data_IF_562214057738
#
_entry.id   IF_562214057738
#
_cell.length_a   1.000
_cell.length_b   1.000
_cell.length_c   1.000
_cell.angle_alpha   90.00
_cell.angle_beta   90.00
_cell.angle_gamma   90.00
#
_symmetry.space_group_name_H-M   'P 1'
#
loop_
_entity.id
_entity.type
_entity.pdbx_description
1 polymer ?
#
# COMPACT_ATOMS: atom_id res chain seq x y z
N UNK A 1 -28.22 -15.17 -5.56
CA UNK A 1 -27.35 -14.49 -4.35
C UNK A 1 -25.93 -14.05 -5.00
N UNK A 2 -25.50 -13.89 -5.98
CA UNK A 2 -24.38 -12.98 -5.89
C UNK A 2 -24.65 -11.29 -5.71
N UNK A 3 -25.85 -11.16 -6.10
CA UNK A 3 -26.69 -9.80 -5.48
C UNK A 3 -25.85 -9.46 -3.81
N UNK A 4 -26.00 -10.60 -3.37
CA UNK A 4 -25.46 -10.13 -1.73
C UNK A 4 -24.32 -10.21 -1.11
N UNK A 5 -22.94 -10.77 -2.20
CA UNK A 5 -21.66 -10.20 -2.00
C UNK A 5 -21.42 -8.77 -2.87
N UNK A 6 -21.96 -8.43 -2.93
CA UNK A 6 -22.46 -6.50 -3.68
C UNK A 6 -22.49 -5.82 -2.89
N UNK A 7 -22.72 -6.11 -1.64
CA UNK A 7 -23.07 -5.03 0.02
C UNK A 7 -21.65 -4.61 -0.25
N UNK A 8 -21.11 -3.29 0.11
CA UNK A 8 -20.12 -2.42 0.27
C UNK A 8 -19.65 -3.03 1.90
N UNK A 9 -20.33 -3.02 2.47
CA UNK A 9 -20.10 -3.38 4.15
C UNK A 9 -19.62 -5.19 4.33
N UNK A 10 -19.90 -5.95 3.39
CA UNK A 10 -19.69 -6.92 3.12
C UNK A 10 -18.02 -7.15 2.70
N UNK A 11 -17.69 -6.65 1.53
CA UNK A 11 -16.46 -6.27 0.76
C UNK A 11 -15.55 -5.70 1.82
N UNK A 12 -16.26 -4.66 2.77
CA UNK A 12 -15.04 -3.96 3.99
C UNK A 12 -14.77 -5.00 4.69
N UNK A 13 -15.60 -5.94 5.61
CA UNK A 13 -15.38 -6.43 6.58
C UNK A 13 -14.88 -7.93 5.91
N UNK A 14 -14.35 -8.52 4.65
CA UNK A 14 -13.69 -9.49 4.20
C UNK A 14 -12.37 -9.17 3.74
N UNK A 15 -12.14 -7.59 3.43
CA UNK A 15 -11.07 -7.08 3.37
C UNK A 15 -10.26 -7.17 4.77
N UNK A 16 -11.01 -6.64 5.94
CA UNK A 16 -10.33 -6.36 7.20
C UNK A 16 -9.82 -8.15 7.57
N UNK A 17 -10.45 -8.57 8.25
CA UNK A 17 -10.34 -10.12 8.25
C UNK A 17 -9.22 -10.39 7.23
N UNK A 18 -8.90 -10.48 5.98
CA UNK A 18 -7.97 -10.86 5.20
C UNK A 18 -6.14 -9.64 5.78
N UNK A 19 -6.82 -8.80 6.36
CA UNK A 19 -5.51 -7.98 6.52
C UNK A 19 -4.94 -8.47 7.50
N UNK A 20 -5.98 -8.00 8.88
CA UNK A 20 -5.45 -9.06 10.05
C UNK A 20 -5.07 -10.78 10.35
N UNK A 21 -5.61 -11.04 9.28
CA UNK A 21 -5.17 -12.54 9.00
C UNK A 21 -3.45 -12.52 8.79
N UNK A 22 -3.12 -11.49 7.63
CA UNK A 22 -2.30 -11.88 6.70
C UNK A 22 -1.17 -11.03 7.84
N UNK A 23 -1.21 -9.92 8.46
CA UNK A 23 -0.59 -9.04 9.11
C UNK A 23 0.14 -9.97 10.58
N UNK A 24 -0.75 -10.44 10.69
CA UNK A 24 -0.53 -11.59 12.26
C UNK A 24 0.36 -12.70 11.70
N UNK A 25 0.05 -13.40 10.58
CA UNK A 25 1.01 -14.68 10.12
C UNK A 25 2.57 -13.83 9.96
N UNK A 26 2.46 -12.79 8.87
CA UNK A 26 3.48 -12.46 8.75
C UNK A 26 4.79 -11.69 9.25
N UNK A 27 3.56 -11.37 10.62
CA UNK A 27 4.25 -10.77 11.73
C UNK A 27 4.46 -9.22 11.00
N UNK A 28 4.09 -8.38 10.15
CA UNK A 28 4.52 -6.87 10.03
C UNK A 28 4.25 -6.19 10.99
N UNK A 29 4.93 -5.44 11.27
CA UNK A 29 5.16 -4.23 12.23
C UNK A 29 5.52 -3.11 12.01
N UNK A 30 4.91 -2.35 12.66
CA UNK A 30 5.45 -0.42 12.72
C UNK A 30 6.56 -0.45 13.66
N UNK A 31 7.86 -0.17 13.54
CA UNK A 31 8.70 0.00 14.73
C UNK A 31 8.85 0.88 15.28
N UNK A 32 8.74 2.01 14.55
CA UNK A 32 9.02 3.42 15.19
C UNK A 32 7.74 4.49 14.07
N UNK A 33 7.30 5.54 14.74
CA UNK A 33 7.00 6.55 13.72
C UNK A 33 7.39 7.75 14.23
N UNK A 34 8.60 7.93 15.06
CA UNK A 34 9.37 8.94 15.28
C UNK A 34 8.80 9.80 16.25
N UNK A 35 7.24 9.49 16.90
CA UNK A 35 6.73 10.30 17.54
C UNK A 35 6.77 9.28 19.32
N UNK A 36 7.48 10.13 20.26
CA UNK A 36 7.11 8.82 21.53
C UNK A 36 6.13 8.59 22.09
N UNK A 37 4.95 9.53 22.00
CA UNK A 37 3.72 8.80 22.75
C UNK A 37 3.15 7.49 21.81
N UNK A 38 3.20 7.82 20.67
CA UNK A 38 2.39 6.53 19.72
C UNK A 38 4.09 5.30 19.45
N UNK A 39 5.38 5.55 19.54
CA UNK A 39 6.21 4.89 19.88
C UNK A 39 5.74 3.93 20.78
N UNK A 40 5.30 4.40 22.37
CA UNK A 40 5.50 3.80 23.29
C UNK A 40 3.80 2.90 23.04
N UNK A 41 2.92 3.37 22.37
CA UNK A 41 2.11 2.40 22.00
C UNK A 41 1.76 1.49 21.28
N UNK A 42 2.73 1.42 20.11
CA UNK A 42 3.13 0.60 19.26
C UNK A 42 4.05 -0.93 19.35
N UNK A 43 4.90 -0.24 20.97
CA UNK A 43 5.58 -1.41 21.89
C UNK A 43 4.33 -2.89 22.09
N UNK A 44 3.04 -2.40 22.31
CA UNK A 44 2.00 -3.15 21.99
C UNK A 44 1.85 -4.21 20.82
N UNK A 45 1.98 -4.93 20.91
CA UNK A 45 1.66 -5.95 19.34
C UNK A 45 -0.06 -5.76 18.60
N UNK A 46 -0.69 -5.89 19.78
CA UNK A 46 -2.41 -5.44 19.92
C UNK A 46 -2.57 -4.25 18.86
N UNK A 47 -2.13 -3.76 19.57
CA UNK A 47 -2.01 -2.42 18.97
C UNK A 47 -1.56 -2.07 17.63
N UNK A 48 -0.38 -2.46 17.59
CA UNK A 48 0.49 -2.32 16.37
C UNK A 48 -0.09 -3.23 15.55
N UNK A 49 -0.50 -4.43 15.50
CA UNK A 49 -1.14 -4.94 14.27
C UNK A 49 -2.97 -4.21 14.16
N UNK A 50 -3.29 -3.58 14.75
CA UNK A 50 -4.58 -2.76 14.44
C UNK A 50 -3.77 -1.49 13.96
N UNK A 51 -2.93 -0.82 14.02
CA UNK A 51 -2.13 0.57 13.15
C UNK A 51 -1.99 0.00 11.87
N UNK A 52 -1.26 -1.47 12.10
CA UNK A 52 -0.75 -1.67 10.43
C UNK A 52 -1.79 -2.21 9.84
N UNK A 53 -3.22 -2.69 10.39
CA UNK A 53 -4.00 -3.41 9.69
C UNK A 53 -4.91 -1.69 8.81
N UNK A 54 -5.25 -0.87 9.91
CA UNK A 54 -5.78 0.57 9.82
C UNK A 54 -5.04 0.99 8.53
N UNK A 55 -3.58 1.10 8.74
CA UNK A 55 -3.31 1.72 7.27
C UNK A 55 -2.97 1.34 6.14
N UNK A 56 -2.97 -0.17 6.00
CA UNK A 56 -3.08 -1.02 4.97
C UNK A 56 -4.28 -0.53 4.28
N UNK A 57 -5.86 -0.70 5.13
CA UNK A 57 -6.94 -0.48 4.81
C UNK A 57 -7.25 0.31 4.38
N UNK A 58 -6.85 2.17 4.77
CA UNK A 58 -6.71 3.45 3.97
C UNK A 58 -6.23 3.52 2.85
N UNK A 59 -5.09 2.71 2.88
CA UNK A 59 -4.35 2.55 1.71
C UNK A 59 -4.80 1.51 0.08
N UNK A 60 -5.75 0.49 0.70
CA UNK A 60 -6.52 -0.11 0.09
C UNK A 60 -7.81 0.35 -0.73
N UNK A 61 -8.45 0.82 0.19
CA UNK A 61 -9.83 2.10 -0.15
C UNK A 61 -9.37 3.24 -0.82
N UNK A 62 -8.21 3.59 -0.63
CA UNK A 62 -7.65 5.23 -1.09
C UNK A 62 -7.09 4.73 -2.79
N UNK A 63 -6.18 3.88 -2.64
CA UNK A 63 -6.32 3.42 -4.35
C UNK A 63 -7.40 3.07 -5.26
N UNK A 64 -8.25 2.33 -4.62
CA UNK A 64 -9.45 2.39 -5.15
C UNK A 64 -10.16 3.61 -5.93
N UNK A 65 -10.13 4.43 -4.56
CA UNK A 65 -10.60 5.97 -5.18
C UNK A 65 -9.55 6.42 -6.81
N UNK A 66 -8.64 6.32 -6.72
CA UNK A 66 -7.24 7.01 -7.31
C UNK A 66 -7.73 5.90 -9.21
N UNK A 67 -7.97 4.95 -8.93
CA UNK A 67 -8.10 3.74 -10.04
C UNK A 67 -9.02 4.79 -11.09
N UNK A 68 -9.77 5.32 -10.54
CA UNK A 68 -10.96 6.13 -11.55
C UNK A 68 -10.88 6.64 -12.63
N UNK A 69 -9.66 6.66 -12.85
CA UNK A 69 -9.00 7.54 -13.78
C UNK A 69 -7.37 6.43 -14.56
N UNK A 70 -7.88 6.21 -16.00
CA UNK A 70 -7.34 5.38 -16.70
C UNK A 70 -5.35 5.18 -16.11
N UNK A 71 -4.68 4.38 -15.80
CA UNK A 71 -3.36 4.26 -14.96
C UNK A 71 -3.11 4.97 -13.83
N UNK A 72 -3.90 5.98 -13.46
CA UNK A 72 -3.32 6.96 -12.69
C UNK A 72 -2.58 6.51 -11.61
N UNK A 73 -3.38 5.12 -10.67
CA UNK A 73 -2.64 4.31 -9.39
C UNK A 73 -1.59 3.85 -10.28
N UNK A 74 -1.56 3.55 -11.46
CA UNK A 74 -0.44 2.60 -11.91
C UNK A 74 1.24 3.13 -12.02
N UNK A 75 0.86 4.45 -12.77
CA UNK A 75 1.62 5.54 -12.61
C UNK A 75 2.20 6.04 -11.43
N UNK A 76 1.12 6.20 -10.44
CA UNK A 76 1.63 6.89 -8.39
C UNK A 76 2.33 5.53 -8.31
N UNK A 77 2.25 4.47 -8.17
CA UNK A 77 2.87 3.69 -7.51
C UNK A 77 4.35 3.22 -8.33
N UNK A 78 4.38 2.87 -9.58
CA UNK A 78 5.40 2.63 -10.65
C UNK A 78 6.54 4.16 -10.10
N UNK A 79 6.01 4.87 -9.58
CA UNK A 79 6.87 6.44 -9.62
C UNK A 79 7.57 6.33 -8.25
N UNK A 80 6.65 5.64 -7.46
CA UNK A 80 7.35 5.92 -6.01
C UNK A 80 8.31 4.49 -6.20
N UNK A 81 8.10 3.42 -6.65
CA UNK A 81 9.28 2.56 -6.90
C UNK A 81 10.34 2.80 -7.79
N UNK A 82 10.55 3.46 -8.55
CA UNK A 82 10.97 4.46 -9.19
C UNK A 82 11.90 5.17 -8.08
N UNK A 83 11.95 5.90 -7.31
CA UNK A 83 12.29 6.90 -6.54
C UNK A 83 12.83 5.89 -5.60
N UNK A 84 12.67 5.24 -5.09
CA UNK A 84 13.01 3.70 -4.06
C UNK A 84 14.53 3.41 -4.97
N UNK A 85 14.16 2.81 -6.12
CA UNK A 85 15.37 2.53 -7.16
C UNK A 85 16.10 3.50 -7.42
N UNK A 86 16.16 4.47 -7.49
CA UNK A 86 17.23 5.35 -7.82
C UNK A 86 18.00 6.53 -6.68
N UNK A 87 17.10 6.51 -5.56
CA UNK A 87 17.21 7.33 -4.47
C UNK A 87 17.91 6.44 -2.71
N UNK A 88 17.27 5.24 -3.14
CA UNK A 88 18.11 4.13 -1.97
C UNK A 88 18.60 2.77 -2.97
N UNK A 89 20.02 3.37 -3.55
CA UNK A 89 21.03 1.99 -4.11
C UNK A 89 21.34 1.26 -3.41
N UNK A 90 22.05 1.98 -2.32
CA UNK A 90 22.54 0.95 -1.35
C UNK A 90 21.83 0.45 -0.09
N UNK A 91 20.82 0.59 0.33
CA UNK A 91 19.69 0.35 1.20
C UNK A 91 19.62 -1.05 1.57
N UNK A 92 20.13 -1.89 2.66
CA UNK A 92 20.02 -3.32 3.30
C UNK A 92 18.23 -3.52 2.94
N UNK A 93 17.67 -4.90 2.60
CA UNK A 93 16.60 -5.13 2.24
C UNK A 93 16.19 -4.41 1.16
N UNK A 94 16.46 -3.52 0.22
CA UNK A 94 15.86 -3.46 -1.09
C UNK A 94 16.47 -4.36 -2.61
N UNK A 95 15.76 -5.47 -2.26
CA UNK A 95 16.20 -6.13 -3.55
C UNK A 95 16.43 -5.96 -4.79
N UNK A 96 17.12 -5.28 -5.09
CA UNK A 96 17.60 -4.42 -6.35
C UNK A 96 16.37 -5.44 -7.41
N UNK A 97 16.99 -6.75 -8.07
CA UNK A 97 15.99 -7.98 -8.89
C UNK A 97 14.32 -7.57 -8.24
N UNK A 98 14.30 -7.27 -6.93
CA UNK A 98 12.46 -6.90 -7.29
C UNK A 98 11.94 -5.98 -7.09
N UNK A 99 12.62 -5.22 -7.22
CA UNK A 99 12.34 -3.50 -7.87
C UNK A 99 12.11 -3.07 -9.13
N UNK A 100 13.51 -4.22 -9.78
CA UNK A 100 13.20 -3.99 -11.82
C UNK A 100 12.02 -4.53 -11.79
N UNK A 101 12.08 -5.97 -11.61
CA UNK A 101 10.96 -6.69 -11.64
C UNK A 101 9.66 -5.69 -11.83
N UNK A 102 9.49 -5.47 -10.39
CA UNK A 102 8.13 -4.57 -10.25
C UNK A 102 8.02 -3.42 -11.33
N UNK A 103 8.98 -2.63 -11.26
CA UNK A 103 9.19 -1.63 -12.04
C UNK A 103 8.38 -1.97 -13.63
N UNK A 104 9.27 -3.33 -14.21
CA UNK A 104 9.28 -3.74 -15.75
C UNK A 104 7.98 -4.17 -15.50
N UNK A 105 7.56 -5.23 -14.80
CA UNK A 105 5.51 -5.52 -14.92
C UNK A 105 4.92 -4.30 -14.83
N UNK A 106 4.67 -3.36 -13.79
CA UNK A 106 4.02 -1.91 -13.85
C UNK A 106 3.87 -1.31 -15.08
N UNK A 107 5.03 -0.96 -15.83
CA UNK A 107 5.81 -0.66 -17.30
C UNK A 107 4.85 -0.77 -18.05
N UNK A 108 4.82 -2.57 -18.17
CA UNK A 108 3.98 -3.25 -18.94
C UNK A 108 2.71 -2.75 -18.92
N UNK A 109 1.64 -3.39 -17.76
CA UNK A 109 0.20 -2.72 -17.78
C UNK A 109 -0.30 -1.56 -17.55
N UNK A 110 0.90 -0.39 -16.95
CA UNK A 110 0.42 0.71 -17.51
C UNK A 110 0.38 1.18 -19.27
N UNK A 111 1.42 0.69 -19.87
CA UNK A 111 1.03 0.83 -21.44
C UNK A 111 0.16 -0.10 -21.65
N UNK A 112 -0.01 -0.99 -21.53
CA UNK A 112 -1.17 -1.75 -21.90
C UNK A 112 -2.98 -1.28 -21.36
N UNK A 113 -2.86 -0.77 -20.30
CA UNK A 113 -3.77 -0.10 -19.74
C UNK A 113 -4.04 1.40 -20.00
N UNK A 114 -2.61 2.15 -20.61
CA UNK A 114 -3.49 3.34 -21.60
C UNK A 114 -3.71 3.19 -23.01
N UNK A 115 -3.15 2.08 -23.63
CA UNK A 115 -3.85 1.89 -24.89
C UNK A 115 -5.71 1.23 -24.83
N UNK A 116 -5.85 0.82 -23.86
CA UNK A 116 -7.56 0.60 -23.64
C UNK A 116 -7.69 -0.92 -23.89
N UNK A 117 -6.16 -1.79 -23.80
CA UNK A 117 -6.18 -3.46 -23.98
C UNK A 117 -6.67 -4.05 -22.18
N UNK A 118 -6.12 -3.28 -21.09
CA UNK A 118 -6.52 -3.75 -19.93
C UNK A 118 -6.84 -2.53 -19.22
N UNK A 119 -7.47 -3.07 -18.09
CA UNK A 119 -8.45 -2.25 -17.23
C UNK A 119 -7.86 -2.95 -15.78
N UNK A 120 -7.54 -1.97 -15.02
CA UNK A 120 -6.96 -2.58 -13.05
C UNK A 120 -8.20 -3.17 -12.66
N UNK A 121 -9.37 -2.63 -12.69
CA UNK A 121 -10.53 -2.77 -11.47
C UNK A 121 -9.92 -2.88 -10.11
N UNK A 122 -11.46 -2.95 -9.63
CA UNK A 122 -11.26 -2.95 -8.14
C UNK A 122 -10.53 -4.03 -7.73
N UNK A 123 -10.19 -5.11 -8.11
CA UNK A 123 -9.42 -6.21 -7.27
C UNK A 123 -7.97 -5.94 -7.70
N UNK A 124 -7.65 -5.33 -8.86
CA UNK A 124 -6.28 -5.25 -9.52
C UNK A 124 -5.92 -4.14 -8.74
N UNK A 125 -6.50 -2.74 -8.03
CA UNK A 125 -6.17 -1.73 -7.56
C UNK A 125 -6.09 -2.23 -5.84
N UNK A 126 -6.89 -2.89 -5.36
CA UNK A 126 -6.72 -3.44 -3.77
C UNK A 126 -5.54 -3.87 -3.67
N UNK A 127 -5.28 -4.81 -4.83
CA UNK A 127 -4.18 -5.84 -4.68
C UNK A 127 -2.82 -5.13 -4.97
N UNK A 128 -2.42 -4.15 -5.74
CA UNK A 128 -1.16 -3.42 -5.66
C UNK A 128 -1.18 -2.52 -4.83
N UNK A 129 -2.57 -1.59 -3.87
CA UNK A 129 -2.01 -1.07 -2.99
C UNK A 129 -1.60 -1.82 -2.03
N UNK A 130 -2.08 -3.09 -1.67
CA UNK A 130 -1.95 -3.98 -0.34
C UNK A 130 -0.46 -4.05 -0.59
N UNK A 131 -0.10 -4.77 -1.67
CA UNK A 131 1.50 -4.89 -2.32
C UNK A 131 2.07 -4.22 -1.94
N UNK A 132 2.11 -2.58 -2.34
CA UNK A 132 2.83 -1.82 -2.34
C UNK A 132 3.03 -0.93 -0.92
N UNK A 133 1.85 -1.10 0.27
CA UNK A 133 1.59 -1.16 1.48
C UNK A 133 2.80 -1.73 2.31
N UNK A 134 2.91 -3.15 2.42
CA UNK A 134 3.45 -4.15 2.52
C UNK A 134 5.03 -4.37 2.56
N UNK A 135 5.28 -3.76 0.95
CA UNK A 135 6.55 -3.18 0.56
C UNK A 135 7.22 -2.39 1.44
N UNK A 136 6.69 -1.17 1.44
CA UNK A 136 7.00 -0.18 2.16
C UNK A 136 6.77 -0.19 3.72
N UNK A 137 6.40 -0.84 4.44
CA UNK A 137 6.21 -0.85 5.49
C UNK A 137 7.68 -2.27 6.05
N UNK A 138 8.16 -2.93 4.94
CA UNK A 138 9.24 -3.97 4.71
C UNK A 138 10.53 -3.04 4.86
N UNK A 139 10.54 -2.03 3.82
CA UNK A 139 11.25 -1.32 3.54
C UNK A 139 11.84 -0.13 4.29
N UNK A 140 11.05 0.44 5.37
CA UNK A 140 10.78 1.39 6.59
C UNK A 140 11.74 -0.07 7.74
N UNK A 141 11.29 -0.68 7.86
CA UNK A 141 11.54 -1.58 9.16
C UNK A 141 12.93 -2.39 8.86
N UNK A 142 13.22 -2.41 7.56
CA UNK A 142 14.74 -2.67 7.29
C UNK A 142 15.64 -1.81 7.31
N UNK A 143 15.50 -0.32 7.27
CA UNK A 143 15.96 0.44 7.08
C UNK A 143 15.80 1.58 8.12
N UNK A 144 16.86 1.95 9.23
CA UNK A 144 16.75 2.51 10.07
C UNK A 144 16.75 4.04 9.72
N UNK A 145 17.33 4.19 8.40
CA UNK A 145 17.51 5.72 8.71
C UNK A 145 16.65 5.96 7.51
N UNK A 146 15.47 5.45 7.16
CA UNK A 146 14.44 5.44 6.22
C UNK A 146 13.34 6.26 7.07
N UNK A 147 13.21 8.26 6.65
CA UNK A 147 11.87 8.93 7.64
C UNK A 147 11.05 7.75 7.37
N UNK A 148 9.57 7.81 8.50
CA UNK A 148 8.72 7.22 8.64
C UNK A 148 7.87 8.16 7.52
N UNK A 149 7.93 9.74 7.68
CA UNK A 149 7.86 11.24 7.30
C UNK A 149 7.89 10.16 5.27
N UNK A 150 8.95 10.08 4.90
CA UNK A 150 9.19 9.34 3.87
C UNK A 150 7.88 9.06 3.54
N UNK A 151 7.35 7.76 4.27
CA UNK A 151 6.42 6.68 3.90
C UNK A 151 5.03 7.22 3.50
N UNK A 152 4.70 8.75 4.99
CA UNK A 152 3.35 9.18 4.46
C UNK A 152 3.48 10.04 3.14
N UNK A 153 5.13 10.36 2.85
CA UNK A 153 4.55 11.33 1.70
C UNK A 153 4.18 10.90 0.65
N UNK A 154 4.96 9.55 0.05
CA UNK A 154 4.43 7.97 -0.55
C UNK A 154 3.07 7.54 -0.37
N UNK A 155 2.33 8.11 0.80
CA UNK A 155 1.13 7.57 1.06
C UNK A 155 0.06 8.57 0.88
N UNK A 156 0.88 9.77 0.73
CA UNK A 156 -0.19 11.05 0.90
C UNK A 156 -1.57 10.94 -0.08
N UNK A 157 -1.22 11.17 -1.29
CA UNK A 157 -2.33 10.62 -2.33
C UNK A 157 -3.55 9.66 -1.95
N UNK A 158 -3.61 8.65 -1.72
CA UNK A 158 -4.33 7.50 -2.12
C UNK A 158 -5.23 8.22 -0.64
N UNK A 159 -4.11 8.57 0.88
CA UNK A 159 -4.89 8.97 1.97
C UNK A 159 -5.99 9.96 1.67
N UNK A 160 -5.71 11.02 0.95
CA UNK A 160 -6.40 12.08 0.68
C UNK A 160 -7.45 11.97 -0.28
N UNK A 161 -7.21 11.10 -1.42
CA UNK A 161 -8.57 10.47 -2.18
C UNK A 161 -9.55 10.02 -1.30
N UNK A 162 -9.47 9.15 -0.42
CA UNK A 162 -10.40 8.36 0.26
C UNK A 162 -10.89 9.48 1.18
N UNK A 163 -10.22 10.47 2.22
CA UNK A 163 -11.07 11.53 3.02
C UNK A 163 -11.98 12.32 2.13
N UNK A 164 -11.37 12.96 1.06
CA UNK A 164 -12.30 13.85 0.33
C UNK A 164 -13.44 12.99 -0.45
N UNK A 165 -13.69 11.68 -0.76
CA UNK A 165 -14.54 11.02 -0.94
C UNK A 165 -15.76 10.32 -0.41
N UNK A 166 -15.34 10.75 1.22
CA UNK A 166 -16.16 10.48 2.25
C UNK A 166 -16.93 11.96 2.31
N UNK A 167 -16.62 12.72 1.85
CA UNK A 167 -16.98 13.82 2.11
C UNK A 167 -18.66 14.57 1.05
#
# INVERSE_FOLDING_TARGET
DIKKLNSVGLRFFLQLIFIIFFVTILEYKIETTKIDFFDQILTNNFFNIFFVTFCLMVLMNGGNFIDGLNGLLIKYFLLIYLIIFFAFPDFQGVNKYFLINIIFVLSIILTLNLLGFIYMGDSGAYLLSLFTGIYLINFSSNNIFVSPYLIIIFLWYPCFELLFSMI
#
